data_IF_768379492580
#
_entry.id   IF_768379492580
#
_cell.length_a   1.000
_cell.length_b   1.000
_cell.length_c   1.000
_cell.angle_alpha   90.00
_cell.angle_beta   90.00
_cell.angle_gamma   90.00
#
_symmetry.space_group_name_H-M   'P 1'
#
loop_
_entity.id
_entity.type
_entity.pdbx_description
1 polymer ?
#
# COMPACT_ATOMS: atom_id res chain seq x y z
N UNK A 1 1.20 -6.22 -1.74
CA UNK A 1 1.61 -5.86 -0.62
C UNK A 1 0.39 -5.09 0.40
N UNK A 2 0.41 -5.71 1.56
CA UNK A 2 -0.89 -4.88 2.80
C UNK A 2 0.05 -4.10 3.92
N UNK A 3 -0.68 -3.25 3.71
CA UNK A 3 -0.64 -2.24 4.67
C UNK A 3 -1.60 -1.83 5.42
N UNK A 4 -1.09 -1.07 6.84
CA UNK A 4 -2.34 -0.55 7.80
C UNK A 4 -1.35 0.58 8.51
N UNK A 5 -2.41 1.55 9.04
CA UNK A 5 -2.09 2.70 9.96
C UNK A 5 -2.49 3.02 11.11
N UNK A 6 -1.81 3.17 11.93
CA UNK A 6 -2.51 3.93 13.04
C UNK A 6 -2.22 5.10 13.26
N UNK A 7 -2.69 5.47 14.84
CA UNK A 7 -2.52 7.02 14.84
C UNK A 7 -1.72 7.72 15.03
N UNK A 8 -0.16 6.26 15.68
CA UNK A 8 1.48 6.86 15.68
C UNK A 8 1.91 5.80 14.66
N UNK A 9 1.72 4.96 13.90
CA UNK A 9 2.67 4.15 13.16
C UNK A 9 2.09 3.70 12.06
N UNK A 10 2.83 3.31 10.86
CA UNK A 10 2.43 2.75 9.87
C UNK A 10 3.13 1.24 9.95
N UNK A 11 2.62 0.31 9.57
CA UNK A 11 2.98 -1.36 9.38
C UNK A 11 2.56 -1.53 7.68
N UNK A 12 3.47 -2.40 7.05
CA UNK A 12 3.22 -2.76 5.31
C UNK A 12 3.71 -4.64 5.89
N UNK A 13 3.21 -5.52 4.91
CA UNK A 13 4.15 -6.79 4.69
C UNK A 13 4.06 -6.83 3.00
N UNK A 14 5.10 -7.20 2.83
CA UNK A 14 5.25 -7.02 1.21
C UNK A 14 5.34 -8.89 1.18
N UNK A 15 4.37 -9.38 0.26
CA UNK A 15 4.31 -10.75 -0.20
C UNK A 15 4.36 -11.10 -1.77
N UNK A 16 4.69 -12.16 -1.79
CA UNK A 16 4.98 -12.56 -2.82
C UNK A 16 4.57 -13.99 -3.50
N UNK A 17 4.03 -14.65 -4.49
CA UNK A 17 3.22 -15.43 -5.22
C UNK A 17 4.87 -16.48 -5.42
N UNK A 18 4.47 -17.63 -4.79
CA UNK A 18 5.65 -18.95 -4.39
C UNK A 18 4.97 -19.82 -5.15
N UNK A 19 5.52 -20.94 -6.41
CA UNK A 19 4.66 -22.23 -6.50
C UNK A 19 5.42 -22.87 -5.60
N UNK A 20 3.85 -24.09 -5.10
CA UNK A 20 4.57 -25.23 -4.71
C UNK A 20 3.98 -26.32 -5.04
N UNK A 21 5.15 -27.29 -5.55
CA UNK A 21 4.55 -28.96 -6.15
C UNK A 21 6.12 -29.01 -6.67
N UNK A 22 5.84 -30.41 -7.09
CA UNK A 22 7.19 -31.02 -7.72
C UNK A 22 7.54 -30.14 -9.06
N UNK A 23 8.74 -30.11 -9.41
CA UNK A 23 9.14 -29.64 -10.36
C UNK A 23 8.58 -30.56 -11.80
N UNK A 24 7.81 -29.69 -12.78
CA UNK A 24 6.55 -29.54 -13.88
C UNK A 24 5.46 -29.73 -13.61
N UNK A 25 5.11 -29.71 -12.62
CA UNK A 25 3.50 -29.45 -12.69
C UNK A 25 3.30 -27.93 -12.33
N UNK A 26 1.46 -27.47 -12.31
CA UNK A 26 1.61 -26.23 -12.54
C UNK A 26 1.31 -25.26 -11.51
N UNK A 27 0.99 -26.68 -10.04
CA UNK A 27 1.60 -26.45 -8.59
C UNK A 27 0.30 -25.43 -8.27
N UNK A 28 0.41 -25.24 -6.93
CA UNK A 28 -0.50 -24.13 -6.42
C UNK A 28 0.74 -23.30 -6.10
N UNK A 29 0.23 -22.25 -6.45
CA UNK A 29 0.69 -20.51 -6.54
C UNK A 29 0.02 -19.97 -5.11
N UNK A 30 1.20 -19.74 -3.90
CA UNK A 30 0.72 -19.85 -2.49
C UNK A 30 1.22 -18.32 -2.14
N UNK A 31 0.51 -17.51 -1.65
CA UNK A 31 1.03 -15.82 -0.95
C UNK A 31 2.11 -16.15 -0.15
N UNK A 32 3.00 -15.99 -0.01
CA UNK A 32 3.95 -16.03 1.04
C UNK A 32 4.47 -14.42 1.53
N UNK A 33 4.15 -13.90 3.17
CA UNK A 33 5.35 -12.77 3.27
C UNK A 33 6.84 -13.27 2.68
N UNK A 34 7.30 -12.24 2.72
CA UNK A 34 8.70 -12.01 1.90
C UNK A 34 9.33 -10.71 2.84
N UNK A 35 8.78 -9.51 3.46
CA UNK A 35 9.02 -8.94 4.65
C UNK A 35 8.13 -8.24 5.01
N UNK A 36 8.54 -7.61 6.24
CA UNK A 36 7.48 -7.15 7.20
C UNK A 36 8.39 -5.87 7.72
N UNK A 37 7.92 -4.62 7.22
CA UNK A 37 8.51 -3.43 8.16
C UNK A 37 7.33 -2.52 8.62
N UNK A 38 7.71 -1.74 10.00
CA UNK A 38 7.11 -0.47 10.09
C UNK A 38 7.63 1.09 10.45
N UNK A 39 7.28 2.23 10.50
CA UNK A 39 7.34 3.14 11.25
C UNK A 39 6.98 4.19 11.68
N UNK A 40 7.32 4.82 12.95
CA UNK A 40 6.56 5.72 13.41
C UNK A 40 6.61 7.00 12.57
N UNK A 41 5.07 7.76 12.88
CA UNK A 41 4.61 8.73 12.00
C UNK A 41 5.58 9.84 12.90
N UNK A 42 5.91 10.62 12.26
CA UNK A 42 6.46 12.61 12.77
C UNK A 42 5.23 13.37 13.30
N UNK A 43 5.60 14.47 13.97
CA UNK A 43 4.61 15.01 15.02
C UNK A 43 3.50 15.56 14.27
N UNK A 44 3.70 16.06 13.13
CA UNK A 44 3.51 16.50 11.65
C UNK A 44 2.08 15.44 11.78
N UNK A 45 2.64 14.65 11.02
CA UNK A 45 2.23 13.41 10.37
C UNK A 45 1.18 12.45 11.36
N UNK A 46 1.24 12.02 12.85
CA UNK A 46 0.16 11.79 14.01
C UNK A 46 -0.92 13.12 13.49
N UNK A 47 -0.77 13.91 13.57
CA UNK A 47 -1.98 14.97 13.08
C UNK A 47 -2.96 15.28 12.45
N UNK A 48 -2.44 14.56 10.92
CA UNK A 48 -3.43 14.45 10.16
C UNK A 48 -4.83 13.37 10.16
N UNK A 49 -5.68 13.28 9.34
CA UNK A 49 -7.17 12.59 9.74
C UNK A 49 -6.36 11.31 9.22
N UNK A 50 -7.22 10.07 9.51
CA UNK A 50 -7.11 8.99 9.35
C UNK A 50 -6.34 8.43 8.10
N UNK A 51 -7.58 8.76 7.20
CA UNK A 51 -7.41 8.44 5.42
C UNK A 51 -6.10 8.96 5.01
N UNK A 52 -5.45 10.58 5.16
CA UNK A 52 -4.38 11.06 5.32
C UNK A 52 -2.93 10.42 5.77
N UNK A 53 -3.26 9.50 6.74
CA UNK A 53 -2.19 8.59 7.40
C UNK A 53 -2.05 7.26 6.80
N UNK A 54 -3.02 6.87 6.38
CA UNK A 54 -2.74 5.43 5.54
C UNK A 54 -2.26 5.64 4.35
N UNK A 55 -2.53 6.67 3.45
CA UNK A 55 -1.87 7.09 2.01
C UNK A 55 -0.57 7.55 2.34
N UNK A 56 -0.17 8.13 3.72
CA UNK A 56 1.12 8.70 3.79
C UNK A 56 1.86 7.17 3.60
N UNK A 57 1.15 6.34 4.45
CA UNK A 57 2.07 5.03 5.24
C UNK A 57 2.33 4.21 3.88
N UNK A 58 1.36 3.87 2.55
CA UNK A 58 0.97 3.26 1.76
C UNK A 58 2.50 4.29 0.28
N UNK A 59 2.29 5.66 0.85
CA UNK A 59 3.35 6.07 -0.15
C UNK A 59 4.63 6.10 0.36
N UNK A 60 5.05 5.88 1.74
CA UNK A 60 6.47 5.72 2.18
C UNK A 60 6.57 4.29 1.69
N UNK A 61 5.82 3.67 1.93
CA UNK A 61 6.06 2.07 1.48
C UNK A 61 6.76 1.85 0.38
N UNK A 62 6.12 2.41 -0.30
CA UNK A 62 6.17 2.38 -2.22
C UNK A 62 7.01 2.82 -2.53
N UNK A 63 7.76 4.05 -1.82
CA UNK A 63 9.27 4.59 -2.17
C UNK A 63 10.07 3.86 -1.67
N UNK A 64 10.18 3.19 -0.35
CA UNK A 64 11.02 2.89 0.25
C UNK A 64 11.47 1.38 -0.38
N UNK A 65 10.62 0.17 -0.43
CA UNK A 65 10.50 -0.62 -1.35
C UNK A 65 10.07 -0.77 -3.04
N UNK A 66 10.54 0.24 -3.52
CA UNK A 66 9.99 0.31 -5.12
C UNK A 66 10.91 -0.75 -5.76
N UNK A 67 11.91 -0.97 -5.46
CA UNK A 67 12.97 -2.48 -6.12
C UNK A 67 12.29 -3.02 -5.88
N UNK A 68 11.42 -3.64 -4.97
CA UNK A 68 10.56 -4.59 -5.02
C UNK A 68 9.45 -4.90 -5.96
N UNK A 69 8.97 -3.63 -6.13
CA UNK A 69 7.63 -3.72 -7.14
C UNK A 69 7.84 -3.98 -8.62
N UNK A 70 9.80 -3.81 -8.93
CA UNK A 70 10.20 -3.77 -10.20
C UNK A 70 10.10 -5.07 -10.84
N UNK A 71 8.57 -5.80 -10.87
CA UNK A 71 8.91 -7.21 -11.54
C UNK A 71 8.50 -6.87 -13.25
N UNK A 72 8.47 -7.94 -13.51
CA UNK A 72 7.92 -7.91 -15.64
C UNK A 72 6.45 -7.97 -15.06
N UNK A 73 6.03 -8.64 -14.43
CA UNK A 73 4.48 -9.08 -13.61
C UNK A 73 3.82 -7.54 -13.10
N UNK A 74 2.71 -6.81 -13.53
CA UNK A 74 2.36 -6.28 -13.09
C UNK A 74 2.12 -6.58 -11.64
N UNK A 75 2.50 -5.82 -10.29
CA UNK A 75 2.26 -5.69 -8.86
C UNK A 75 0.79 -6.11 -9.06
N UNK A 76 0.79 -7.25 -8.52
CA UNK A 76 -1.56 -7.54 -8.12
C UNK A 76 -1.43 -7.04 -7.06
N UNK A 77 -1.96 -5.78 -6.51
CA UNK A 77 -2.83 -5.02 -5.95
C UNK A 77 -2.06 -5.02 -4.38
N UNK A 78 -2.26 -3.16 -4.38
CA UNK A 78 -2.10 -3.25 -2.84
C UNK A 78 -3.47 -3.68 -2.08
N UNK A 79 -3.03 -4.31 -1.42
CA UNK A 79 -4.59 -4.42 -0.14
C UNK A 79 -4.72 -3.88 0.86
N UNK A 80 -5.83 -3.08 1.36
CA UNK A 80 -6.01 -2.30 2.36
C UNK A 80 -6.94 -2.96 2.92
N UNK A 81 -7.26 -3.22 4.89
CA UNK A 81 -8.75 -3.68 5.15
C UNK A 81 -9.60 -2.51 5.25
N UNK A 82 -9.43 -1.46 4.79
CA UNK A 82 -10.47 -0.20 4.86
C UNK A 82 -10.61 0.11 2.98
N UNK A 83 -11.65 -0.76 2.52
CA UNK A 83 -11.69 -0.77 0.84
C UNK A 83 -12.58 -0.13 0.00
N UNK A 84 -13.09 1.19 0.77
CA UNK A 84 -14.27 1.98 0.01
C UNK A 84 -13.28 3.22 -0.47
N UNK A 85 -12.03 3.95 0.00
CA UNK A 85 -11.72 4.70 -0.18
C UNK A 85 -11.11 5.00 -1.37
N UNK A 86 -10.15 4.51 -1.52
CA UNK A 86 -8.90 4.23 -3.07
C UNK A 86 -9.65 4.62 -4.01
N UNK A 87 -10.70 3.57 -4.56
CA UNK A 87 -11.20 3.65 -5.60
C UNK A 87 -12.06 5.38 -5.95
N UNK A 88 -12.73 5.71 -4.64
CA UNK A 88 -13.30 7.13 -4.53
C UNK A 88 -12.09 8.08 -5.10
N UNK A 89 -10.96 7.91 -4.34
CA UNK A 89 -10.01 9.12 -4.80
C UNK A 89 -9.55 8.90 -6.08
N UNK A 90 -9.11 7.75 -6.48
CA UNK A 90 -8.61 7.88 -8.47
C UNK A 90 -10.39 8.00 -9.49
N UNK A 91 -11.70 7.55 -8.83
CA UNK A 91 -12.46 7.99 -9.77
C UNK A 91 -13.33 8.99 -9.52
N UNK A 92 -12.72 9.87 -8.27
CA UNK A 92 -13.88 11.37 -8.01
C UNK A 92 -12.86 12.19 -9.17
N UNK A 93 -13.70 12.65 -9.91
CA UNK A 93 -12.79 13.67 -10.94
C UNK A 93 -11.75 14.67 -10.03
N UNK A 94 -11.57 15.54 -10.69
CA UNK A 94 -10.36 16.61 -9.84
C UNK A 94 -11.77 17.67 -9.79
N UNK A 95 -12.34 17.76 -8.58
CA UNK A 95 -12.86 18.73 -8.26
C UNK A 95 -12.42 20.31 -8.61
N UNK A 96 -12.05 20.66 -9.30
CA UNK A 96 -12.40 22.40 -9.30
C UNK A 96 -13.21 23.10 -8.27
N UNK A 97 -11.93 23.35 -7.30
CA UNK A 97 -12.30 24.12 -6.42
C UNK A 97 -11.19 24.66 -5.60
N UNK A 98 -10.01 24.86 -6.10
CA UNK A 98 -9.02 26.09 -5.76
C UNK A 98 -9.79 27.33 -5.99
N UNK A 99 -10.75 27.71 -5.65
CA UNK A 99 -11.33 29.55 -5.85
C UNK A 99 -10.25 30.17 -4.98
N UNK A 100 -9.15 30.49 -5.18
CA UNK A 100 -8.23 31.06 -4.95
C UNK A 100 -9.19 32.44 -4.56
N UNK A 101 -9.55 32.80 -3.12
CA UNK A 101 -10.39 34.33 -2.84
C UNK A 101 -8.94 34.97 -2.55
N UNK A 102 -9.25 36.16 -4.01
CA UNK A 102 -8.58 36.95 -3.91
C UNK A 102 -9.70 38.25 -3.13
#
# INVERSE_FOLDING_TARGET
MYSDASKFAGGAVITQKRRVGPPGDPGEEIEVPILFDAFTFTKTQTAYGTYKRELCAIVEFCRKFDYMFRTNTPAESIHQPHTPTIQTIFNSPPESSFAIRQ
#
